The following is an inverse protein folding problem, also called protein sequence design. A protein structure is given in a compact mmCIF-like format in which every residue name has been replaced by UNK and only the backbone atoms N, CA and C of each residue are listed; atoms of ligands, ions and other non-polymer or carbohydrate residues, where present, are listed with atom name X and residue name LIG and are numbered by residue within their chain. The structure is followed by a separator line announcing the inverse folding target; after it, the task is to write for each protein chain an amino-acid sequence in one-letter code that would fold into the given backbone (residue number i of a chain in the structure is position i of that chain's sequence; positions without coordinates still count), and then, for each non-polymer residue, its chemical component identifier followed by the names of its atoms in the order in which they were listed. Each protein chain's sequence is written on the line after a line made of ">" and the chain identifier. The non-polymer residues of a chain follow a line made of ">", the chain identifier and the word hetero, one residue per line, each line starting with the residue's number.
data_IF_086132576894
#
_entry.id   IF_086132576894
#
_cell.length_a   1.000
_cell.length_b   1.000
_cell.length_c   1.000
_cell.angle_alpha   90.00
_cell.angle_beta   90.00
_cell.angle_gamma   90.00
#
_symmetry.space_group_name_H-M   'P 1'
#
loop_
_entity.id
_entity.type
_entity.pdbx_description
1 polymer ?
#
# COMPACT_ATOMS: atom_id res chain seq x y z
N UNK A 1 20.74 63.43 -48.16
CA UNK A 1 21.31 62.75 -47.35
C UNK A 1 20.93 61.45 -47.41
N UNK A 2 21.82 60.48 -47.75
CA UNK A 2 22.59 59.23 -47.16
C UNK A 2 22.08 58.63 -45.63
N UNK A 3 21.97 57.35 -45.92
CA UNK A 3 22.59 56.13 -46.22
C UNK A 3 21.69 54.55 -45.86
N UNK A 4 21.64 54.05 -45.96
CA UNK A 4 21.60 52.25 -46.09
C UNK A 4 21.43 52.03 -44.83
N UNK A 5 20.58 50.64 -44.32
CA UNK A 5 21.25 49.26 -44.84
C UNK A 5 19.99 48.79 -44.13
N UNK A 6 20.04 47.03 -44.92
CA UNK A 6 20.04 45.91 -44.38
C UNK A 6 18.71 45.26 -43.75
N UNK A 7 17.49 44.57 -44.69
CA UNK A 7 16.94 43.84 -44.80
C UNK A 7 17.58 42.43 -43.51
N UNK A 8 16.18 42.11 -43.08
CA UNK A 8 16.01 40.62 -42.54
C UNK A 8 14.58 40.14 -42.26
N UNK A 9 14.30 39.20 -43.28
CA UNK A 9 12.92 38.16 -42.76
C UNK A 9 13.21 38.07 -41.38
N UNK A 10 11.86 38.35 -40.55
CA UNK A 10 11.43 37.92 -39.93
C UNK A 10 10.79 36.40 -39.97
N UNK A 11 11.28 35.15 -40.34
CA UNK A 11 10.51 34.10 -40.00
C UNK A 11 10.00 34.16 -38.87
N UNK A 12 8.66 33.49 -37.92
CA UNK A 12 7.90 33.47 -37.35
C UNK A 12 8.44 32.35 -37.04
N UNK A 13 9.70 31.90 -35.97
CA UNK A 13 9.67 31.25 -35.05
C UNK A 13 8.73 30.61 -34.09
N UNK A 14 7.93 30.06 -34.67
CA UNK A 14 6.93 29.57 -33.21
C UNK A 14 7.73 28.67 -32.04
N UNK A 15 8.41 29.62 -31.43
CA UNK A 15 8.57 28.63 -30.16
C UNK A 15 7.73 28.32 -29.67
N UNK A 16 7.33 27.27 -30.32
CA UNK A 16 6.62 26.28 -29.09
C UNK A 16 7.10 26.21 -28.00
N UNK A 17 7.05 27.07 -26.82
CA UNK A 17 7.28 26.84 -25.33
C UNK A 17 6.45 26.04 -25.37
N UNK A 18 6.44 24.78 -25.42
CA UNK A 18 6.51 23.03 -24.70
C UNK A 18 5.88 23.90 -23.28
N UNK A 19 5.06 24.12 -22.78
CA UNK A 19 4.84 24.40 -21.50
C UNK A 19 4.68 22.82 -20.93
N UNK A 20 6.00 22.27 -20.56
CA UNK A 20 6.42 21.30 -19.90
C UNK A 20 6.39 22.09 -18.48
N UNK A 21 5.21 21.26 -17.93
CA UNK A 21 5.61 21.25 -15.97
C UNK A 21 4.93 22.29 -15.78
N UNK A 22 3.33 23.20 -15.62
CA UNK A 22 2.71 23.14 -14.44
C UNK A 22 2.89 21.71 -13.97
N UNK A 23 3.55 21.13 -13.13
CA UNK A 23 4.12 19.80 -12.62
C UNK A 23 2.54 19.48 -11.68
N UNK A 24 2.38 18.30 -12.37
CA UNK A 24 1.01 17.74 -11.50
C UNK A 24 1.98 17.64 -9.58
N UNK A 25 1.32 18.88 -9.04
CA UNK A 25 2.60 18.33 -8.07
C UNK A 25 1.70 17.00 -7.19
N UNK A 26 0.93 16.31 -7.65
CA UNK A 26 0.44 15.67 -6.59
C UNK A 26 1.07 14.05 -8.02
N UNK A 27 1.67 13.27 -7.10
CA UNK A 27 2.80 12.11 -7.59
C UNK A 27 1.39 10.87 -7.91
N UNK A 28 1.52 10.47 -8.99
CA UNK A 28 0.26 9.21 -9.31
C UNK A 28 0.86 7.74 -8.76
N UNK A 29 0.32 6.96 -7.95
CA UNK A 29 0.73 6.16 -6.97
C UNK A 29 1.01 5.28 -8.24
N UNK A 30 0.87 5.43 -9.37
CA UNK A 30 1.14 3.79 -10.45
C UNK A 30 2.00 4.23 -11.30
N UNK A 31 2.77 5.41 -10.80
CA UNK A 31 4.17 5.24 -11.35
C UNK A 31 5.07 4.80 -10.24
N UNK A 32 4.74 4.61 -9.05
CA UNK A 32 5.42 4.00 -7.96
C UNK A 32 5.15 2.36 -7.53
N UNK A 33 4.43 2.01 -8.43
CA UNK A 33 4.28 0.35 -8.24
C UNK A 33 5.14 -0.71 -7.86
N UNK A 34 6.23 -0.50 -8.54
CA UNK A 34 7.34 -1.14 -8.25
C UNK A 34 7.88 -1.62 -6.60
N UNK A 35 7.44 -0.24 -5.98
CA UNK A 35 7.94 -0.23 -4.50
C UNK A 35 7.07 -0.07 -3.70
N UNK A 36 6.01 0.45 -4.06
CA UNK A 36 4.99 1.09 -3.11
C UNK A 36 3.36 -0.14 -3.42
N UNK A 37 3.42 -0.91 -4.54
CA UNK A 37 2.16 -1.68 -4.89
C UNK A 37 1.43 -2.43 -3.54
N UNK A 38 2.37 -3.21 -2.39
CA UNK A 38 1.60 -3.68 -1.20
C UNK A 38 1.38 -2.58 -0.60
N UNK A 39 1.06 -1.50 -0.12
CA UNK A 39 0.42 -0.45 0.67
C UNK A 39 -0.58 0.13 -0.04
N UNK A 40 -0.03 0.44 -1.43
CA UNK A 40 -1.28 0.89 -2.22
C UNK A 40 -2.74 0.06 -2.66
N UNK A 41 -2.27 -1.47 -2.56
CA UNK A 41 -2.78 -2.33 -2.69
C UNK A 41 -3.90 -2.36 -0.78
N UNK A 42 -3.57 -1.96 -0.30
CA UNK A 42 -4.12 -1.59 1.26
C UNK A 42 -4.96 -0.14 1.69
N UNK A 43 -4.80 0.56 0.88
CA UNK A 43 -5.05 1.84 1.00
C UNK A 43 -6.19 2.02 0.29
N UNK A 44 -7.30 2.48 0.81
CA UNK A 44 -9.00 2.50 0.59
C UNK A 44 -9.23 4.20 0.81
N UNK A 45 -10.21 4.14 -0.57
CA UNK A 45 -10.94 5.41 -0.40
C UNK A 45 -12.16 5.23 0.01
N UNK A 46 -12.81 6.37 0.80
CA UNK A 46 -14.14 5.96 2.07
C UNK A 46 -14.76 6.92 1.54
N UNK A 47 -16.09 6.74 1.00
CA UNK A 47 -16.77 6.97 1.03
C UNK A 47 -17.88 6.97 2.26
N UNK A 48 -18.21 8.53 2.91
CA UNK A 48 -18.99 8.87 4.11
C UNK A 48 -20.27 9.78 4.31
N UNK A 49 -21.31 8.76 3.83
CA UNK A 49 -22.35 9.28 3.86
C UNK A 49 -22.57 10.15 4.70
N UNK A 50 -23.76 11.38 4.60
CA UNK A 50 -24.30 12.30 5.53
C UNK A 50 -25.68 11.70 6.09
N UNK A 51 -25.70 11.43 7.80
CA UNK A 51 -26.81 10.86 8.06
C UNK A 51 -27.97 11.91 8.41
N UNK A 52 -27.78 13.05 8.42
CA UNK A 52 -28.90 14.00 8.12
C UNK A 52 -29.20 14.67 6.66
N UNK A 53 -28.67 13.92 5.50
CA UNK A 53 -28.36 14.13 4.24
C UNK A 53 -27.86 15.27 3.30
N UNK A 54 -27.62 15.30 2.26
CA UNK A 54 -26.43 16.19 1.66
C UNK A 54 -25.27 15.52 1.26
N UNK A 55 -24.20 16.41 0.90
CA UNK A 55 -23.13 15.38 0.18
C UNK A 55 -22.34 14.74 1.03
N UNK A 56 -21.76 13.31 0.96
CA UNK A 56 -21.26 12.45 1.31
C UNK A 56 -19.93 13.27 1.47
N UNK A 57 -19.21 13.22 2.70
CA UNK A 57 -17.80 13.13 3.37
C UNK A 57 -16.44 12.06 2.10
N UNK A 58 -15.31 12.82 2.24
CA UNK A 58 -14.68 11.42 1.43
C UNK A 58 -13.72 11.37 2.62
N UNK A 59 -12.86 10.22 2.60
CA UNK A 59 -11.52 10.34 3.30
C UNK A 59 -10.56 9.09 2.99
N UNK A 60 -9.35 9.25 3.27
CA UNK A 60 -9.12 7.60 3.23
C UNK A 60 -8.53 6.92 4.57
N UNK A 61 -8.88 5.30 4.31
CA UNK A 61 -8.55 4.68 5.06
C UNK A 61 -7.17 3.40 4.60
N UNK A 62 -6.83 2.57 5.73
CA UNK A 62 -5.95 1.64 5.27
C UNK A 62 -6.41 0.15 5.85
N UNK A 63 -6.12 -0.54 5.03
CA UNK A 63 -6.10 -1.88 6.38
C UNK A 63 -4.94 -2.40 6.99
N UNK A 64 -5.11 -2.72 8.64
CA UNK A 64 -4.26 -3.06 8.97
C UNK A 64 -3.75 -4.44 9.87
N UNK A 65 -2.94 -5.18 9.76
CA UNK A 65 -2.49 -6.28 10.22
C UNK A 65 -2.85 -6.44 11.86
N UNK A 66 -3.14 -7.62 12.28
CA UNK A 66 -3.17 -7.84 13.61
C UNK A 66 -2.23 -9.00 14.12
N UNK A 67 -1.94 -9.06 15.87
CA UNK A 67 -0.93 -10.13 15.96
C UNK A 67 -1.54 -11.69 15.82
N UNK A 68 -2.51 -11.88 15.77
CA UNK A 68 -3.16 -12.72 15.03
C UNK A 68 -3.00 -13.13 13.30
N UNK A 69 -2.59 -12.57 12.92
CA UNK A 69 -2.65 -12.56 11.52
C UNK A 69 -3.74 -13.12 10.56
N UNK A 70 -4.97 -13.17 11.03
CA UNK A 70 -5.67 -13.88 10.41
C UNK A 70 -7.26 -13.34 9.37
N UNK A 71 -6.33 -12.10 8.82
CA UNK A 71 -7.11 -11.33 8.05
C UNK A 71 -8.26 -10.09 8.16
N UNK A 72 -8.19 -10.46 9.35
CA UNK A 72 -9.54 -10.09 9.48
C UNK A 72 -9.95 -8.05 9.36
N UNK A 73 -10.84 -7.31 8.62
CA UNK A 73 -10.58 -6.69 7.84
C UNK A 73 -10.56 -5.19 8.71
N UNK A 74 -9.56 -4.78 9.61
CA UNK A 74 -9.54 -4.05 9.86
C UNK A 74 -9.13 -2.66 9.16
N UNK A 75 -9.67 -1.76 9.22
CA UNK A 75 -9.43 -0.32 8.77
C UNK A 75 -9.04 0.81 9.58
N UNK A 76 -7.87 1.67 9.20
CA UNK A 76 -7.34 2.29 10.16
C UNK A 76 -7.65 4.00 9.45
N UNK A 77 -8.14 4.79 10.27
CA UNK A 77 -8.58 6.05 9.49
C UNK A 77 -8.14 6.97 10.64
N UNK A 78 -9.18 8.63 10.31
CA UNK A 78 -8.92 9.24 11.53
C UNK A 78 -10.24 9.50 12.33
N UNK A 79 -10.33 9.94 13.33
CA UNK A 79 -11.59 10.10 14.11
C UNK A 79 -12.58 10.74 13.61
N UNK A 80 -11.76 12.08 13.01
CA UNK A 80 -12.40 13.41 12.57
C UNK A 80 -13.69 12.66 11.10
N UNK A 81 -13.27 11.72 10.49
CA UNK A 81 -13.54 10.95 9.63
C UNK A 81 -14.79 10.51 9.73
N UNK A 82 -15.06 9.55 11.17
CA UNK A 82 -16.16 9.44 11.44
C UNK A 82 -17.35 10.63 12.47
N UNK A 83 -16.45 11.26 12.77
CA UNK A 83 -17.20 12.79 12.93
C UNK A 83 -18.10 13.37 12.29
N UNK A 84 -18.94 13.37 12.01
CA UNK A 84 -19.90 14.10 10.80
C UNK A 84 -20.43 15.56 11.36
N UNK A 85 -20.37 15.60 12.67
CA UNK A 85 -21.28 16.74 13.33
C UNK A 85 -20.31 17.69 14.34
N UNK A 86 -19.05 17.52 14.15
CA UNK A 86 -18.00 18.37 14.82
C UNK A 86 -18.16 18.27 16.28
N UNK A 87 -18.79 17.76 16.73
CA UNK A 87 -19.17 17.92 18.26
C UNK A 87 -17.98 17.10 18.88
N UNK A 88 -17.77 17.48 20.42
CA UNK A 88 -16.86 16.87 21.01
C UNK A 88 -16.96 15.31 21.89
N UNK A 89 -17.12 14.29 20.59
CA UNK A 89 -17.40 12.75 20.79
C UNK A 89 -17.38 12.23 19.38
N UNK A 90 -17.69 11.32 20.13
CA UNK A 90 -18.21 10.59 18.54
C UNK A 90 -19.84 9.67 19.32
N UNK A 91 -20.88 10.07 18.62
CA UNK A 91 -21.96 9.46 19.46
C UNK A 91 -22.89 8.51 18.90
N UNK A 92 -23.45 7.87 19.44
CA UNK A 92 -23.70 6.11 19.14
C UNK A 92 -24.37 6.10 17.57
N UNK A 93 -24.58 7.26 16.80
CA UNK A 93 -25.44 7.54 15.33
C UNK A 93 -24.19 7.61 14.64
N UNK A 94 -23.35 8.09 14.87
CA UNK A 94 -22.08 8.39 14.01
C UNK A 94 -21.25 7.07 14.36
N UNK A 95 -21.50 6.11 15.17
CA UNK A 95 -20.35 5.19 15.41
C UNK A 95 -21.39 3.59 14.69
N UNK A 96 -23.12 3.64 14.15
CA UNK A 96 -23.56 3.04 13.45
C UNK A 96 -23.67 3.86 12.12
N UNK A 97 -23.39 4.59 11.64
CA UNK A 97 -23.43 5.26 10.56
C UNK A 97 -22.47 4.50 9.82
N UNK A 98 -21.14 3.74 10.38
CA UNK A 98 -19.81 3.00 9.76
C UNK A 98 -21.01 1.93 8.66
N UNK A 99 -21.72 1.71 9.31
CA UNK A 99 -22.36 0.48 8.27
C UNK A 99 -23.52 1.05 7.09
N UNK A 100 -22.84 2.18 6.80
CA UNK A 100 -23.26 3.05 5.62
C UNK A 100 -22.07 3.60 4.59
N UNK A 101 -20.80 3.30 4.65
CA UNK A 101 -20.13 3.94 4.77
C UNK A 101 -19.34 3.21 3.05
N UNK A 102 -19.36 3.30 1.51
CA UNK A 102 -18.58 2.75 1.01
C UNK A 102 -17.05 2.51 1.01
N UNK A 103 -16.19 1.79 0.50
CA UNK A 103 -15.30 1.27 0.77
C UNK A 103 -14.52 0.87 -0.84
N UNK A 104 -13.93 1.91 -1.66
CA UNK A 104 -13.34 1.55 -2.91
C UNK A 104 -11.87 1.38 -2.80
N UNK A 105 -11.71 0.15 -3.29
CA UNK A 105 -10.13 -0.78 -3.13
C UNK A 105 -9.52 -0.12 -4.82
N UNK A 106 -8.66 -0.43 -4.71
CA UNK A 106 -7.73 0.06 -6.19
C UNK A 106 -8.33 1.59 -6.90
N UNK A 107 -8.83 2.02 -6.33
CA UNK A 107 -9.69 3.86 -7.17
C UNK A 107 -8.28 4.36 -7.40
N UNK A 108 -7.71 3.91 -8.30
CA UNK A 108 -6.65 4.86 -8.89
C UNK A 108 -5.56 4.20 -10.19
N UNK A 109 -4.98 5.07 -10.59
CA UNK A 109 -4.75 5.17 -12.44
C UNK A 109 -4.22 3.37 -12.40
N UNK A 110 -4.64 2.70 -13.53
CA UNK A 110 -4.00 1.33 -14.22
C UNK A 110 -2.60 1.82 -14.24
N UNK A 111 -2.01 2.69 -14.97
CA UNK A 111 -0.72 3.16 -15.74
C UNK A 111 -0.05 4.49 -15.01
N UNK A 112 0.42 4.40 -15.04
CA UNK A 112 1.36 6.19 -14.47
C UNK A 112 0.95 7.06 -15.47
N UNK A 113 0.07 8.10 -14.90
CA UNK A 113 -0.43 9.42 -15.16
C UNK A 113 -1.50 9.56 -16.19
N UNK A 114 -2.20 8.47 -15.98
CA UNK A 114 -3.01 7.32 -16.98
C UNK A 114 -4.37 8.21 -16.47
N UNK A 115 -5.85 7.88 -17.82
CA UNK A 115 -6.63 8.38 -17.08
C UNK A 115 -7.79 7.27 -17.20
N UNK A 116 -7.04 5.91 -17.46
CA UNK A 116 -8.27 4.83 -17.11
C UNK A 116 -8.11 4.41 -15.15
N UNK A 117 -9.04 3.83 -14.90
CA UNK A 117 -8.91 3.34 -13.60
C UNK A 117 -8.60 2.14 -13.87
N UNK A 118 -7.53 1.27 -12.47
CA UNK A 118 -7.70 0.07 -12.05
C UNK A 118 -9.15 -0.75 -11.82
N UNK A 119 -8.93 -2.15 -11.99
CA UNK A 119 -9.87 -2.90 -11.52
C UNK A 119 -10.17 -2.77 -10.07
N UNK A 120 -11.33 -1.97 -9.79
CA UNK A 120 -12.05 -1.75 -8.62
C UNK A 120 -12.41 -2.64 -7.80
N UNK A 121 -12.98 -2.93 -6.82
CA UNK A 121 -13.46 -3.61 -5.73
C UNK A 121 -14.03 -2.44 -4.58
N UNK A 122 -15.16 -3.00 -4.85
CA UNK A 122 -16.19 -1.73 -3.94
C UNK A 122 -17.21 -2.71 -3.29
N UNK A 123 -17.22 -2.06 -1.73
CA UNK A 123 -17.81 -3.19 -0.53
C UNK A 123 -18.68 -1.72 -0.05
N UNK A 124 -19.33 -2.46 1.01
CA UNK A 124 -20.31 -1.16 2.08
C UNK A 124 -20.70 -1.76 3.40
N UNK A 125 -20.09 -1.04 4.05
CA UNK A 125 -20.70 -1.48 5.76
C UNK A 125 -18.87 -2.21 6.63
N UNK A 126 -19.12 -1.30 7.76
CA UNK A 126 -18.30 -1.57 8.91
C UNK A 126 -18.80 -1.35 10.09
N UNK A 127 -18.45 -2.59 10.86
CA UNK A 127 -18.69 -1.53 12.62
C UNK A 127 -17.81 -0.92 12.97
N UNK A 128 -17.80 -0.32 13.52
CA UNK A 128 -16.78 0.77 14.52
C UNK A 128 -16.04 -0.06 15.84
N UNK A 129 -15.27 0.05 16.33
CA UNK A 129 -13.88 -0.66 17.23
C UNK A 129 -13.71 0.03 17.87
N UNK A 130 -12.96 1.46 17.52
CA UNK A 130 -12.13 2.53 18.53
C UNK A 130 -12.32 3.51 18.23
N UNK A 131 -12.13 4.90 18.96
CA UNK A 131 -11.39 5.67 18.66
C UNK A 131 -11.00 6.56 19.58
N UNK A 132 -10.03 7.40 19.45
CA UNK A 132 -8.99 8.26 20.38
C UNK A 132 -8.45 9.52 19.59
N UNK A 133 -9.80 10.51 20.32
CA UNK A 133 -10.08 12.03 19.61
C UNK A 133 -8.67 12.63 19.78
N UNK A 134 -8.05 12.59 20.74
CA UNK A 134 -6.39 13.34 21.08
C UNK A 134 -5.51 13.05 20.54
N UNK A 135 -5.50 11.70 19.61
CA UNK A 135 -4.82 11.45 18.29
C UNK A 135 -5.23 11.69 17.28
N UNK A 136 -6.71 11.71 16.73
CA UNK A 136 -7.29 11.56 16.05
C UNK A 136 -7.69 10.32 15.03
N UNK A 137 -7.39 9.15 15.78
CA UNK A 137 -6.85 8.00 15.55
C UNK A 137 -8.47 6.98 15.48
N UNK A 138 -8.90 6.28 14.52
CA UNK A 138 -10.26 5.67 14.30
C UNK A 138 -10.18 3.75 13.65
N UNK A 139 -10.44 3.25 14.44
CA UNK A 139 -10.41 2.17 13.97
C UNK A 139 -12.20 1.45 13.40
N UNK A 140 -12.39 0.82 12.57
CA UNK A 140 -13.66 -0.13 12.28
C UNK A 140 -13.42 -1.19 11.68
N UNK A 141 -13.99 -2.31 11.61
CA UNK A 141 -13.75 -3.56 10.86
C UNK A 141 -14.63 -3.63 9.81
N UNK A 142 -14.59 -3.83 8.56
CA UNK A 142 -15.37 -4.25 7.53
C UNK A 142 -16.30 -5.49 7.70
N UNK A 143 -17.05 -5.38 7.11
CA UNK A 143 -18.23 -6.59 6.91
C UNK A 143 -17.81 -7.81 6.21
N UNK A 144 -17.26 -6.89 5.05
CA UNK A 144 -16.79 -8.27 3.97
C UNK A 144 -15.44 -8.71 3.92
N UNK A 145 -15.36 -9.82 3.77
CA UNK A 145 -13.48 -10.25 3.13
C UNK A 145 -13.09 -9.84 2.09
N UNK A 146 -12.05 -8.62 2.52
CA UNK A 146 -11.53 -8.24 0.88
C UNK A 146 -10.87 -9.14 -0.20
N UNK A 147 -10.64 -9.07 -1.16
CA UNK A 147 -10.48 -9.88 -2.89
C UNK A 147 -8.63 -10.44 -1.84
N UNK A 148 -8.41 -11.43 -2.07
CA UNK A 148 -7.11 -12.03 -2.21
C UNK A 148 -5.96 -11.45 -2.14
N UNK A 149 -6.36 -10.53 -3.04
CA UNK A 149 -4.72 -9.66 -3.47
C UNK A 149 -4.76 -8.42 -2.75
N UNK A 150 -5.20 -8.50 -1.91
CA UNK A 150 -5.58 -6.77 -1.34
C UNK A 150 -4.60 -7.36 0.14
N UNK A 151 -3.79 -6.36 0.89
CA UNK A 151 -2.44 -6.59 1.71
C UNK A 151 -3.32 -5.86 3.17
N UNK A 152 -2.75 -5.86 4.25
CA UNK A 152 -2.56 -5.46 5.11
C UNK A 152 -1.52 -5.14 5.81
N UNK A 153 -1.91 -3.76 6.16
CA UNK A 153 -0.56 -3.33 6.31
C UNK A 153 0.14 -3.55 7.91
N UNK A 154 1.45 -3.88 8.70
CA UNK A 154 2.25 -3.94 9.17
C UNK A 154 2.07 -2.04 10.00
N UNK A 155 2.28 -2.48 11.36
CA UNK A 155 2.59 -1.32 12.12
C UNK A 155 3.85 -0.79 13.22
N UNK A 156 4.06 0.47 13.81
CA UNK A 156 4.87 0.39 14.80
C UNK A 156 4.53 1.60 15.43
N UNK A 157 4.48 1.08 16.73
CA UNK A 157 4.16 1.74 17.86
C UNK A 157 5.12 2.67 18.53
N UNK A 158 6.14 2.82 18.32
CA UNK A 158 7.75 2.90 18.99
C UNK A 158 7.25 4.09 18.87
N UNK A 159 7.64 4.98 20.32
CA UNK A 159 7.76 6.85 20.29
C UNK A 159 8.85 7.44 19.79
N UNK A 160 9.40 6.50 18.93
CA UNK A 160 10.96 7.27 18.15
C UNK A 160 10.21 8.44 17.06
N UNK A 161 10.31 8.91 16.86
CA UNK A 161 9.62 9.89 15.17
C UNK A 161 10.30 9.14 14.13
N UNK A 162 9.14 8.83 13.12
CA UNK A 162 10.15 8.42 12.10
C UNK A 162 11.02 9.11 10.47
N UNK A 163 12.61 8.72 10.73
CA UNK A 163 13.25 8.91 9.79
C UNK A 163 12.14 9.30 8.49
N UNK A 164 11.30 8.78 7.72
CA UNK A 164 10.75 9.46 6.32
C UNK A 164 9.34 8.96 6.86
N UNK A 165 8.66 9.67 6.28
CA UNK A 165 7.05 9.22 6.25
C UNK A 165 6.49 9.26 4.67
N UNK A 166 6.13 8.21 3.98
CA UNK A 166 5.59 8.40 2.75
C UNK A 166 4.13 8.60 2.83
N UNK A 167 3.13 9.15 2.22
CA UNK A 167 1.69 8.73 2.39
C UNK A 167 1.42 8.25 1.08
N UNK A 168 0.19 7.52 0.89
CA UNK A 168 -0.35 6.91 -0.16
C UNK A 168 -2.19 7.14 0.41
N UNK A 169 -2.62 8.43 0.04
CA UNK A 169 -3.62 8.92 -0.35
C UNK A 169 -4.79 9.04 -1.09
N UNK A 170 -5.98 9.60 -1.27
CA UNK A 170 -7.05 10.03 -1.71
C UNK A 170 -7.46 11.49 -1.94
N UNK A 171 -7.57 11.96 -2.59
CA UNK A 171 -8.05 13.56 -2.42
C UNK A 171 -9.02 13.32 -3.18
N UNK A 172 -9.84 14.96 -2.81
CA UNK A 172 -11.21 15.23 -3.01
C UNK A 172 -11.57 14.19 -4.16
N UNK A 173 -11.72 13.18 -3.84
CA UNK A 173 -12.71 11.96 -4.84
C UNK A 173 -12.09 11.32 -6.29
N UNK A 174 -10.26 11.78 -5.90
CA UNK A 174 -9.71 11.53 -6.92
C UNK A 174 -8.84 10.07 -6.64
N UNK A 175 -8.30 9.78 -7.66
CA UNK A 175 -7.66 8.47 -7.90
C UNK A 175 -6.44 8.68 -6.99
N UNK A 176 -5.90 7.48 -6.73
CA UNK A 176 -4.83 7.44 -5.58
C UNK A 176 -3.43 8.18 -5.81
N UNK A 177 -3.32 9.09 -5.16
CA UNK A 177 -2.20 9.29 -5.04
C UNK A 177 -0.41 9.36 -4.28
N UNK A 178 0.42 9.37 -4.08
CA UNK A 178 1.39 9.36 -2.96
C UNK A 178 2.47 10.72 -3.19
N UNK A 179 2.95 10.78 -1.85
CA UNK A 179 3.74 12.02 -1.08
C UNK A 179 4.83 11.41 -0.19
N UNK A 180 5.84 12.25 -0.87
CA UNK A 180 7.05 11.65 -0.03
C UNK A 180 7.59 12.39 0.98
N UNK A 181 8.21 12.39 1.83
CA UNK A 181 8.80 13.31 3.28
C UNK A 181 9.98 12.61 3.60
N UNK A 182 10.85 13.25 4.26
CA UNK A 182 12.44 12.79 4.65
C UNK A 182 12.51 13.70 5.88
N UNK A 183 11.38 14.69 6.08
CA UNK A 183 11.12 15.52 7.51
C UNK A 183 10.34 15.77 7.91
N UNK A 184 10.35 14.76 9.45
CA UNK A 184 9.39 14.51 10.10
C UNK A 184 10.03 15.68 11.42
N UNK A 185 9.71 16.02 12.15
CA UNK A 185 9.88 16.57 13.62
C UNK A 185 8.91 16.46 14.63
N UNK A 186 9.06 16.55 15.71
CA UNK A 186 7.66 16.75 16.48
C UNK A 186 6.88 17.76 16.79
N UNK A 187 5.80 17.69 17.26
CA UNK A 187 4.85 18.70 17.12
C UNK A 187 4.11 18.44 18.64
N UNK A 188 3.38 17.28 19.10
CA UNK A 188 2.43 17.53 20.04
C UNK A 188 2.86 16.06 20.73
N UNK A 189 2.32 15.67 22.41
CA UNK A 189 2.62 14.03 22.93
C UNK A 189 2.13 13.34 21.58
N UNK A 190 0.95 14.14 20.93
CA UNK A 190 -0.34 13.28 19.87
C UNK A 190 -0.21 13.09 18.60
N UNK A 191 0.99 13.70 18.46
CA UNK A 191 0.59 14.11 16.81
C UNK A 191 2.87 14.20 16.03
N UNK A 192 3.15 13.92 15.28
CA UNK A 192 4.21 14.24 14.77
C UNK A 192 3.93 15.68 13.14
N UNK A 193 5.10 16.00 13.33
CA UNK A 193 4.71 17.18 11.74
C UNK A 193 5.40 16.49 10.59
N UNK A 194 4.95 16.29 9.55
CA UNK A 194 5.53 15.96 8.27
C UNK A 194 5.69 17.14 7.19
N UNK A 195 6.94 17.30 6.54
CA UNK A 195 6.89 18.06 5.15
C UNK A 195 7.26 17.83 3.87
N UNK A 196 6.60 17.79 3.50
CA UNK A 196 6.72 16.96 1.88
C UNK A 196 8.21 17.76 1.28
N UNK A 197 8.88 17.27 0.62
CA UNK A 197 9.38 17.24 -0.68
C UNK A 197 9.03 17.10 -1.90
N UNK A 198 8.12 16.20 -2.03
CA UNK A 198 7.34 15.40 -2.95
C UNK A 198 6.45 15.12 -3.01
N UNK A 199 4.68 15.45 -3.45
CA UNK A 199 3.64 15.75 -3.91
C UNK A 199 3.28 16.18 -2.42
N UNK A 200 2.20 16.28 -2.07
CA UNK A 200 1.13 16.76 -0.64
C UNK A 200 0.02 15.81 -0.42
N UNK A 201 -0.70 16.77 0.77
CA UNK A 201 -2.10 16.57 0.39
C UNK A 201 -3.05 17.34 0.43
N UNK A 202 -4.34 17.24 0.39
CA UNK A 202 -5.35 17.94 0.14
C UNK A 202 -6.88 17.30 1.05
N UNK A 203 -7.92 17.93 1.36
CA UNK A 203 -9.28 17.46 1.86
C UNK A 203 -9.72 16.07 1.22
N UNK A 204 -9.99 15.13 1.77
CA UNK A 204 -10.27 13.81 1.28
C UNK A 204 -9.17 12.91 1.61
N UNK A 205 -7.62 13.28 1.73
CA UNK A 205 -6.22 12.46 2.31
C UNK A 205 -6.56 12.39 3.56
N UNK A 206 -7.83 13.11 4.36
CA UNK A 206 -7.48 12.67 5.85
C UNK A 206 -7.65 11.27 6.27
N UNK A 207 -7.18 10.15 7.32
CA UNK A 207 -7.45 9.10 7.58
C UNK A 207 -6.05 8.36 6.98
N UNK A 208 -5.36 8.57 5.92
CA UNK A 208 -4.01 8.17 5.26
C UNK A 208 -3.06 7.59 6.08
N UNK A 209 -2.50 6.96 6.22
CA UNK A 209 -1.42 6.37 7.07
C UNK A 209 -0.59 6.84 6.14
N UNK A 210 0.95 7.13 7.43
CA UNK A 210 2.29 7.26 7.26
C UNK A 210 2.58 5.92 7.22
N UNK A 211 3.26 5.87 6.27
CA UNK A 211 4.22 4.64 6.56
C UNK A 211 5.81 5.13 6.85
N UNK A 212 6.67 5.00 7.35
CA UNK A 212 8.38 4.46 7.62
C UNK A 212 8.87 4.00 6.19
N UNK A 213 10.43 4.01 6.52
CA UNK A 213 10.79 3.68 5.67
C UNK A 213 10.86 1.67 5.73
N UNK A 214 10.67 1.32 6.44
CA UNK A 214 9.90 -0.30 6.81
C UNK A 214 8.81 -0.55 6.59
N UNK A 215 7.72 0.07 5.41
CA UNK A 215 6.73 0.10 5.28
C UNK A 215 5.64 -0.27 6.05
N UNK A 216 6.08 0.51 7.46
CA UNK A 216 5.01 0.34 8.40
C UNK A 216 4.40 1.31 8.85
N UNK A 217 3.12 1.36 9.46
CA UNK A 217 2.73 2.24 9.80
C UNK A 217 2.99 3.34 10.68
N UNK A 218 3.15 4.15 10.85
CA UNK A 218 3.42 4.97 12.14
C UNK A 218 2.60 6.22 12.84
N UNK A 219 1.53 6.31 11.82
CA UNK A 219 0.78 7.74 12.33
C UNK A 219 -0.48 7.34 11.13
N UNK A 220 -1.24 8.43 11.47
CA UNK A 220 -2.69 8.93 10.79
C UNK A 220 -2.96 10.43 10.02
N UNK A 221 -3.07 10.70 9.11
CA UNK A 221 -3.20 11.92 8.61
C UNK A 221 -4.50 13.02 9.63
N UNK A 222 -3.83 13.05 10.11
CA UNK A 222 -5.28 14.47 10.93
C UNK A 222 -5.76 15.60 10.18
N UNK A 223 -4.49 16.21 10.44
CA UNK A 223 -4.96 18.02 9.83
C UNK A 223 -3.87 18.25 9.07
N UNK A 224 -3.96 19.18 8.15
CA UNK A 224 -2.35 19.66 7.61
C UNK A 224 -3.18 21.58 6.64
N UNK A 225 -2.43 22.06 6.19
CA UNK A 225 -2.60 23.35 5.71
C UNK A 225 -1.65 22.66 4.33
N UNK A 226 -1.51 21.45 4.35
CA UNK A 226 -0.70 21.64 2.78
C UNK A 226 -1.49 21.89 1.61
N UNK A 227 -0.98 22.13 0.79
CA UNK A 227 -1.73 21.88 -0.37
C UNK A 227 -1.19 22.86 -1.62
N UNK A 228 -1.21 22.00 -3.15
CA UNK A 228 -0.64 22.55 -4.24
C UNK A 228 -1.47 24.35 -4.53
N UNK A 229 -0.89 25.01 -3.61
CA UNK A 229 -1.09 26.30 -4.55
C UNK A 229 0.38 26.48 -4.43
N UNK A 230 0.69 27.13 -5.39
CA UNK A 230 2.23 27.83 -6.08
C UNK A 230 2.22 28.90 -5.22
N UNK A 231 3.15 28.74 -4.16
CA UNK A 231 3.77 29.78 -4.13
C UNK A 231 4.90 28.97 -2.76
N UNK A 232 6.08 28.52 -3.18
CA UNK A 232 7.02 29.06 -2.00
C UNK A 232 6.78 28.13 -0.43
N UNK A 233 6.28 27.58 0.00
CA UNK A 233 5.22 26.95 1.61
C UNK A 233 5.29 25.83 0.81
N UNK A 234 5.76 24.77 1.27
CA UNK A 234 5.21 23.70 1.66
C UNK A 234 4.84 23.50 3.19
N UNK A 235 3.34 23.96 3.53
CA UNK A 235 2.68 23.99 4.64
C UNK A 235 2.88 22.53 5.41
N UNK A 236 3.35 22.40 6.68
CA UNK A 236 3.13 21.06 7.07
C UNK A 236 1.99 19.99 7.45
N UNK A 237 1.89 18.93 7.08
CA UNK A 237 0.83 17.57 7.73
C UNK A 237 1.45 17.42 9.43
N UNK A 238 0.09 17.21 9.69
CA UNK A 238 0.13 16.24 11.04
C UNK A 238 -0.86 15.09 11.39
N UNK A 239 0.22 14.14 11.60
CA UNK A 239 -0.29 12.82 11.60
C UNK A 239 -0.40 12.60 13.26
N UNK A 240 -1.52 11.85 13.46
CA UNK A 240 -1.90 10.89 14.79
C UNK A 240 -0.92 9.92 15.21
N UNK A 241 -0.41 10.24 16.18
CA UNK A 241 0.63 9.15 16.63
C UNK A 241 0.00 7.78 16.89
N UNK A 242 0.56 6.70 16.23
CA UNK A 242 0.30 5.04 16.97
C UNK A 242 0.22 5.26 18.24
N UNK A 243 1.84 5.46 18.41
CA UNK A 243 2.17 5.32 19.90
C UNK A 243 1.11 5.78 21.30
N UNK A 244 0.01 7.42 20.42
CA UNK A 244 -0.52 7.70 21.20
C UNK A 244 -1.76 7.32 21.70
N UNK A 245 -2.38 6.54 20.51
CA UNK A 245 -3.59 5.73 20.43
C UNK A 245 -3.58 4.48 20.80
N UNK A 246 -1.91 3.64 21.09
CA UNK A 246 -1.92 2.86 21.42
C UNK A 246 -2.76 2.00 22.77
N UNK A 247 -2.30 2.74 23.78
CA UNK A 247 -3.13 2.79 25.15
C UNK A 247 -4.29 3.91 25.00
N UNK A 248 -4.24 4.79 24.65
CA UNK A 248 -5.39 5.80 24.31
C UNK A 248 -5.99 6.12 25.77
N UNK A 249 -7.50 5.68 25.93
CA UNK A 249 -8.12 6.13 27.12
C UNK A 249 -8.49 5.07 28.12
N UNK A 250 -7.30 3.64 27.82
CA UNK A 250 -7.34 2.75 28.48
C UNK A 250 -8.68 1.86 28.46
N UNK A 251 -9.61 2.01 27.38
CA UNK A 251 -10.83 1.12 26.86
C UNK A 251 -10.47 0.42 25.85
N UNK A 252 -11.43 -0.38 25.60
CA UNK A 252 -11.36 -0.96 24.06
C UNK A 252 -11.95 -0.20 23.08
N UNK A 253 -12.84 0.48 23.64
CA UNK A 253 -13.58 1.12 22.40
C UNK A 253 -12.07 2.75 22.50
N UNK A 254 -11.50 2.53 23.11
CA UNK A 254 -10.63 4.48 23.32
C UNK A 254 -9.22 4.05 22.71
N UNK A 255 -8.51 2.88 22.52
CA UNK A 255 -7.08 2.36 22.58
C UNK A 255 -7.29 1.17 21.38
N UNK A 256 -6.01 1.37 20.22
CA UNK A 256 -5.89 0.44 19.37
C UNK A 256 -5.41 -0.94 20.19
N UNK A 257 -4.39 -0.97 20.86
CA UNK A 257 -4.10 -2.38 21.63
C UNK A 257 -4.98 -3.39 21.31
N UNK A 258 -5.93 -2.86 22.34
CA UNK A 258 -7.26 -4.01 22.48
C UNK A 258 -7.44 -4.96 21.21
N UNK A 259 -7.24 -4.20 19.71
CA UNK A 259 -7.90 -4.76 18.40
C UNK A 259 -6.64 -5.16 18.05
N UNK A 260 -5.24 -4.72 18.11
CA UNK A 260 -4.10 -5.08 17.02
C UNK A 260 -3.26 -6.60 17.83
N UNK A 261 -2.86 -5.89 18.94
CA UNK A 261 -2.21 -6.46 19.83
C UNK A 261 -2.68 -6.86 21.18
N UNK A 262 -3.79 -7.39 21.36
CA UNK A 262 -4.02 -7.47 22.46
C UNK A 262 -3.33 -8.39 23.69
N UNK A 263 -2.68 -9.43 23.43
CA UNK A 263 -2.14 -10.45 23.91
C UNK A 263 -0.62 -10.15 24.48
N UNK A 264 0.04 -9.94 23.08
CA UNK A 264 1.41 -9.76 22.90
C UNK A 264 1.83 -8.41 23.70
N UNK A 265 1.22 -7.51 23.82
CA UNK A 265 1.78 -6.42 23.40
C UNK A 265 2.80 -6.23 22.64
N UNK A 266 2.31 -6.21 21.81
CA UNK A 266 3.72 -6.14 20.15
C UNK A 266 4.11 -4.61 19.65
N UNK A 267 5.36 -4.25 19.17
CA UNK A 267 5.88 -3.03 19.37
C UNK A 267 5.79 -2.29 17.78
N UNK A 268 6.17 -3.56 17.17
CA UNK A 268 5.51 -3.38 15.66
C UNK A 268 5.09 -4.95 14.95
N UNK A 269 4.83 -4.77 13.51
CA UNK A 269 4.52 -5.81 12.80
C UNK A 269 4.90 -5.94 11.76
N UNK A 270 5.22 -6.57 11.09
CA UNK A 270 5.19 -7.06 9.33
C UNK A 270 3.56 -6.96 8.63
N UNK A 271 3.51 -6.48 7.28
CA UNK A 271 2.39 -6.55 6.75
C UNK A 271 2.28 -8.34 6.29
N UNK A 272 0.64 -8.29 5.87
CA UNK A 272 0.07 -9.60 5.73
C UNK A 272 -0.39 -9.74 4.24
N UNK A 273 0.49 -10.12 3.59
CA UNK A 273 0.31 -9.90 1.82
C UNK A 273 -0.12 -11.78 1.77
N UNK A 274 -1.90 -11.73 1.86
CA UNK A 274 -2.11 -13.07 1.32
C UNK A 274 -2.18 -13.67 0.03
N UNK A 275 -1.55 -13.36 -0.64
CA UNK A 275 -1.39 -13.34 -2.19
C UNK A 275 0.27 -13.61 -2.54
N UNK A 276 0.86 -13.93 -1.30
CA UNK A 276 2.68 -14.20 -1.71
C UNK A 276 2.88 -15.93 -1.04
N UNK A 277 3.12 -16.19 -2.14
CA UNK A 277 3.71 -17.49 -2.93
C UNK A 277 4.95 -17.72 -2.16
N UNK A 278 5.10 -18.65 -1.18
CA UNK A 278 6.74 -19.05 -0.55
C UNK A 278 7.21 -19.80 -0.49
N UNK A 279 8.48 -20.30 -1.02
CA UNK A 279 9.27 -21.35 -1.79
C UNK A 279 10.45 -21.11 -2.36
N UNK A 280 11.44 -21.93 -2.77
CA UNK A 280 12.70 -21.54 -3.45
C UNK A 280 12.21 -21.14 -4.63
N UNK A 281 13.59 -20.11 -5.13
CA UNK A 281 13.57 -19.40 -6.51
C UNK A 281 14.17 -20.70 -7.49
N UNK A 282 14.78 -21.46 -7.48
CA UNK A 282 15.66 -22.72 -8.73
C UNK A 282 15.59 -23.85 -7.76
N UNK A 283 14.72 -24.60 -8.26
CA UNK A 283 14.27 -26.24 -8.54
C UNK A 283 15.51 -26.99 -9.31
N UNK A 284 15.70 -27.94 -9.09
CA UNK A 284 17.52 -28.81 -9.48
C UNK A 284 16.57 -29.86 -9.82
N UNK A 285 17.34 -30.75 -11.06
CA UNK A 285 16.36 -31.96 -11.72
C UNK A 285 16.95 -33.17 -10.23
N UNK A 286 15.53 -34.24 -10.40
CA UNK A 286 15.10 -35.02 -9.29
C UNK A 286 15.21 -34.50 -7.57
N UNK A 287 14.79 -32.99 -7.76
CA UNK A 287 14.10 -32.68 -6.74
C UNK A 287 12.85 -32.08 -6.23
N UNK A 288 12.41 -32.21 -5.61
CA UNK A 288 10.57 -31.64 -5.00
C UNK A 288 10.95 -30.67 -4.23
N UNK A 289 10.20 -29.81 -3.99
CA UNK A 289 10.22 -28.92 -3.20
C UNK A 289 8.50 -28.55 -3.03
N UNK A 290 8.25 -27.98 -2.08
CA UNK A 290 6.83 -27.41 -1.39
C UNK A 290 6.30 -25.90 -1.81
N UNK A 291 5.82 -25.39 -2.36
CA UNK A 291 5.25 -23.91 -2.35
C UNK A 291 4.16 -23.91 -1.65
N UNK A 292 3.76 -22.45 -0.84
CA UNK A 292 3.36 -22.10 0.10
C UNK A 292 2.44 -20.84 -0.21
N UNK A 293 0.71 -20.81 0.40
CA UNK A 293 0.62 -19.78 1.21
C UNK A 293 0.56 -19.29 2.10
N UNK A 294 1.86 -19.02 2.99
CA UNK A 294 1.76 -19.05 4.52
C UNK A 294 0.53 -17.87 5.01
N UNK A 295 0.27 -16.88 4.19
CA UNK A 295 -0.40 -16.04 4.64
C UNK A 295 -2.52 -15.92 4.31
N UNK A 296 -2.16 -17.29 3.78
CA UNK A 296 -3.77 -17.85 3.11
C UNK A 296 -4.94 -17.09 4.17
N UNK A 297 -5.76 -16.56 3.97
CA UNK A 297 -6.86 -16.43 5.33
C UNK A 297 -7.93 -18.00 5.56
N UNK A 298 -7.84 -18.15 6.86
CA UNK A 298 -8.35 -19.77 7.05
C UNK A 298 -9.56 -19.95 6.40
N UNK A 299 -10.15 -18.88 5.52
CA UNK A 299 -11.81 -18.90 4.92
C UNK A 299 -11.42 -19.10 3.92
N UNK A 300 -10.48 -19.16 3.03
CA UNK A 300 -10.01 -19.03 1.53
C UNK A 300 -9.22 -20.59 1.17
N UNK A 301 -9.45 -21.02 0.01
CA UNK A 301 -8.75 -22.07 -0.93
C UNK A 301 -8.22 -21.68 -1.95
N UNK A 302 -6.58 -22.15 -1.80
CA UNK A 302 -6.42 -22.20 -3.40
C UNK A 302 -6.59 -23.28 -4.25
N UNK A 303 -6.63 -23.17 -5.93
CA UNK A 303 -6.53 -23.90 -6.85
C UNK A 303 -4.96 -23.95 -7.09
N UNK A 304 -4.18 -25.08 -7.34
CA UNK A 304 -2.76 -24.95 -7.88
C UNK A 304 -2.61 -24.98 -9.40
N UNK A 305 -1.74 -24.27 -10.27
CA UNK A 305 -1.62 -24.46 -11.44
C UNK A 305 -0.17 -24.48 -11.60
N UNK A 306 0.71 -25.14 -12.74
CA UNK A 306 2.07 -24.84 -12.87
C UNK A 306 2.27 -25.41 -14.50
N UNK A 307 3.22 -24.12 -14.81
CA UNK A 307 3.82 -24.19 -16.33
C UNK A 307 4.47 -25.75 -16.79
N UNK A 308 4.46 -26.33 -18.16
CA UNK A 308 4.48 -27.43 -18.72
C UNK A 308 5.92 -27.88 -18.42
N UNK A 309 6.65 -27.11 -18.11
CA UNK A 309 8.08 -27.97 -17.15
C UNK A 309 8.02 -28.55 -15.59
N UNK A 310 7.19 -28.34 -15.14
CA UNK A 310 7.11 -28.64 -13.63
C UNK A 310 5.64 -29.96 -13.56
N UNK A 311 5.51 -30.33 -12.85
CA UNK A 311 4.88 -31.50 -12.47
C UNK A 311 4.43 -31.48 -10.98
N UNK A 312 3.28 -31.02 -10.76
CA UNK A 312 2.61 -31.14 -9.50
C UNK A 312 2.65 -32.26 -9.06
N UNK A 313 3.27 -33.13 -7.52
CA UNK A 313 3.41 -34.33 -7.05
C UNK A 313 1.95 -34.35 -5.94
N UNK A 314 1.63 -33.25 -5.46
CA UNK A 314 0.93 -33.24 -4.64
C UNK A 314 0.35 -31.28 -3.98
N UNK A 315 -0.90 -31.22 -3.74
CA UNK A 315 -1.35 -29.55 -3.19
C UNK A 315 -2.37 -30.53 -2.46
N UNK A 316 -3.06 -28.90 -1.58
CA UNK A 316 -3.79 -28.75 -0.69
C UNK A 316 -4.73 -27.40 -1.10
N UNK A 317 -5.03 -27.08 0.10
CA UNK A 317 -5.96 -25.40 0.27
C UNK A 317 -4.77 -24.61 0.30
N UNK A 318 -3.46 -24.56 0.76
CA UNK A 318 -2.58 -23.73 1.14
C UNK A 318 -1.07 -24.23 0.64
N UNK A 319 -0.93 -25.25 -0.27
CA UNK A 319 0.93 -25.54 -0.90
C UNK A 319 0.29 -26.58 -1.90
N UNK A 320 1.51 -26.58 -3.07
CA UNK A 320 1.62 -27.30 -3.73
C UNK A 320 3.22 -27.79 -3.46
N UNK A 321 3.11 -29.72 -4.01
CA UNK A 321 4.61 -29.97 -4.17
C UNK A 321 5.21 -30.20 -5.91
N UNK A 322 5.72 -29.55 -5.81
CA UNK A 322 6.73 -29.64 -7.49
C UNK A 322 7.68 -29.96 -7.55
N UNK A 323 8.19 -30.37 -8.78
CA UNK A 323 9.04 -31.27 -9.02
C UNK A 323 9.04 -31.15 -10.97
N UNK A 324 10.09 -30.91 -11.39
CA UNK A 324 10.38 -30.75 -12.93
C UNK A 324 9.77 -31.69 -13.57
N UNK A 325 9.20 -31.68 -14.56
CA UNK A 325 8.64 -32.44 -15.20
C UNK A 325 9.50 -33.88 -15.74
N UNK A 326 10.81 -33.04 -16.16
CA UNK A 326 11.77 -34.57 -16.69
C UNK A 326 13.04 -34.03 -16.19
N UNK A 327 14.03 -34.81 -16.21
CA UNK A 327 15.34 -34.55 -16.77
C UNK A 327 15.51 -33.48 -17.41
N UNK A 328 15.22 -33.04 -18.41
CA UNK A 328 15.50 -31.85 -19.20
C UNK A 328 14.74 -31.06 -19.86
N UNK A 329 13.72 -30.65 -18.61
CA UNK A 329 12.85 -29.69 -18.36
C UNK A 329 13.68 -28.38 -17.57
N UNK A 330 13.65 -27.67 -18.93
CA UNK A 330 14.87 -26.55 -18.46
C UNK A 330 14.12 -24.98 -18.68
N UNK A 331 14.34 -24.03 -17.83
CA UNK A 331 14.32 -22.57 -18.15
C UNK A 331 13.20 -21.88 -17.29
N UNK A 332 12.62 -21.10 -17.35
CA UNK A 332 11.86 -20.26 -16.49
C UNK A 332 10.58 -21.15 -16.22
N UNK A 333 10.19 -21.31 -15.31
CA UNK A 333 8.76 -22.31 -14.65
C UNK A 333 7.77 -21.06 -13.52
N UNK A 334 6.88 -21.73 -14.16
CA UNK A 334 5.83 -21.04 -13.21
C UNK A 334 4.95 -21.66 -12.27
N UNK A 335 4.79 -21.04 -10.75
CA UNK A 335 3.70 -21.90 -10.21
C UNK A 335 2.38 -20.80 -9.54
N UNK A 336 1.01 -21.30 -9.80
CA UNK A 336 0.14 -20.24 -9.81
C UNK A 336 -0.84 -20.66 -8.97
N UNK A 337 -0.76 -20.00 -7.65
CA UNK A 337 -2.33 -20.20 -6.74
C UNK A 337 -3.50 -19.33 -7.58
N UNK A 338 -4.64 -19.99 -7.77
CA UNK A 338 -6.34 -18.84 -7.21
C UNK A 338 -7.00 -19.19 -6.41
N UNK A 339 -7.30 -18.17 -6.05
CA UNK A 339 -8.17 -17.89 -4.75
C UNK A 339 -9.72 -16.98 -5.45
N UNK A 340 -10.59 -17.59 -5.61
CA UNK A 340 -11.88 -16.33 -5.41
C UNK A 340 -11.75 -16.05 -6.79
N UNK A 341 -11.28 -16.75 -7.84
CA UNK A 341 -10.73 -16.24 -9.44
C UNK A 341 -9.52 -15.42 -9.37
N UNK A 342 -8.88 -15.03 -8.50
CA UNK A 342 -7.72 -14.12 -8.84
C UNK A 342 -6.61 -15.14 -8.40
N UNK A 343 -5.70 -14.50 -9.25
CA UNK A 343 -3.94 -15.47 -9.42
C UNK A 343 -3.09 -15.08 -9.23
N UNK A 344 -2.32 -15.49 -8.44
CA UNK A 344 -0.73 -15.22 -8.07
C UNK A 344 0.18 -16.33 -8.59
N UNK A 345 0.99 -15.66 -9.00
CA UNK A 345 2.15 -16.28 -9.56
C UNK A 345 3.58 -15.82 -9.08
N UNK A 346 4.27 -17.44 -8.86
CA UNK A 346 5.63 -17.18 -8.61
C UNK A 346 6.21 -18.04 -9.61
N UNK A 347 7.48 -17.51 -9.78
CA UNK A 347 8.41 -17.31 -11.47
C UNK A 347 9.78 -18.40 -10.61
N UNK A 348 10.52 -19.58 -11.10
CA UNK A 348 11.40 -20.14 -10.55
C UNK A 348 12.14 -20.12 -11.94
N UNK A 349 13.52 -20.64 -11.59
CA UNK A 349 14.11 -21.50 -12.16
C UNK A 349 14.45 -22.74 -12.24
N UNK A 350 13.66 -23.28 -13.20
CA UNK A 350 13.93 -25.18 -13.82
C UNK A 350 15.37 -25.80 -14.19
N UNK A 351 15.70 -26.28 -13.16
CA UNK A 351 16.99 -26.61 -13.80
C UNK A 351 18.24 -25.59 -14.21
N UNK A 352 19.26 -25.68 -14.26
CA UNK A 352 20.20 -24.46 -14.93
C UNK A 352 20.34 -24.59 -16.47
N UNK A 353 19.97 -23.65 -17.16
CA UNK A 353 20.19 -24.23 -18.31
C UNK A 353 21.53 -24.84 -18.51
N UNK A 354 21.63 -25.92 -19.28
CA UNK A 354 23.17 -26.45 -19.38
C UNK A 354 23.78 -25.44 -20.35
N UNK A 355 24.80 -24.70 -19.72
CA UNK A 355 25.50 -23.75 -21.21
C UNK A 355 26.47 -24.95 -21.74
N UNK A 356 25.87 -25.02 -22.78
CA UNK A 356 27.16 -26.11 -23.89
C UNK A 356 28.54 -25.47 -24.17
N UNK A 357 28.60 -24.35 -23.63
CA UNK A 357 29.91 -23.78 -23.29
C UNK A 357 30.97 -24.13 -22.10
N UNK A 358 31.47 -25.47 -22.35
CA UNK A 358 32.28 -26.15 -21.35
C UNK A 358 33.23 -25.04 -20.96
N UNK A 359 33.52 -25.23 -19.86
CA UNK A 359 34.46 -24.47 -18.91
C UNK A 359 35.76 -25.54 -18.96
N UNK A 360 36.44 -25.18 -19.99
CA UNK A 360 37.82 -25.93 -20.32
C UNK A 360 38.59 -25.39 -19.86
N UNK A 361 39.12 -25.56 -18.70
CA UNK A 361 40.51 -24.97 -17.58
C UNK A 361 41.85 -25.85 -18.05
N UNK A 362 42.60 -25.45 -19.38
CA UNK A 362 43.42 -26.05 -19.16
C UNK A 362 44.88 -25.07 -18.29
N UNK A 363 45.13 -25.89 -16.85
CA UNK A 363 45.81 -26.57 -16.42
C UNK A 363 47.07 -26.26 -17.04
N UNK A 364 48.04 -24.99 -17.68
CA UNK A 364 49.41 -24.99 -18.68
C UNK A 364 50.19 -24.58 -16.77
N UNK A 365 51.00 -25.74 -16.45
CA UNK A 365 52.44 -25.27 -15.79
C UNK A 365 53.02 -26.60 -15.86
N UNK A 366 53.10 -27.34 -16.81
CA UNK A 366 54.36 -28.38 -16.79
C UNK A 366 55.97 -27.30 -16.48
N UNK A 367 56.27 -27.66 -14.73
CA UNK A 367 57.47 -27.00 -14.21
C UNK A 367 57.90 -28.16 -14.76
N UNK A 368 59.08 -28.64 -15.33
CA UNK A 368 60.17 -29.34 -15.38
C UNK A 368 61.45 -28.74 -15.74
N UNK A 369 61.95 -28.88 -14.54
CA UNK A 369 63.29 -28.62 -14.65
C UNK A 369 64.00 -27.03 -14.70
#
# INVERSE_FOLDING_TARGET
>A
MKTYQKIFLLSVLFIVFSFSSFAQCMNDVACYMNDWRNESNAVIFLTIPNPSGGNSKTCTGTLVNNEARNGRPYIITACHCIDTDGQSGLSQAERNNTANYIFSFRFRSSNCDGSQLDNQWQTTGAVFRMAHQASDIALIELNQQPPFDINYMGWNVSASLPANTTVIHHENSQRQKISFSNNTTAFTGNHYQVNYHSGATKGGSSGAAGFNATHQITGILSFGINGCSTIGQVLPDYYGRLSAAWLGGGTADTQLRAWLSPNQNLQSMSHLIPSLISGVEQLCAGSSTTYTLPNLIATMNATWTVSGNLTILSQNRSSVTVTPASSSSAGIGTITATVGGITSTKTIQVNLPVSNQGVTIRNTSNNTQ
#
